data_IF_181088480088
#
_entry.id   IF_181088480088
#
_cell.length_a   1.000
_cell.length_b   1.000
_cell.length_c   1.000
_cell.angle_alpha   90.00
_cell.angle_beta   90.00
_cell.angle_gamma   90.00
#
_symmetry.space_group_name_H-M   'P 1'
#
loop_
_entity.id
_entity.type
_entity.pdbx_description
1 polymer ?
#
# COMPACT_ATOMS: atom_id res chain seq x y z
N UNK A 1 -14.25 44.84 -16.54
CA UNK A 1 -13.31 43.77 -16.77
C UNK A 1 -13.60 42.39 -15.85
N UNK A 2 -13.26 42.25 -14.71
CA UNK A 2 -13.51 40.78 -13.46
C UNK A 2 -15.11 40.37 -13.71
N UNK A 3 -16.18 41.12 -14.41
CA UNK A 3 -17.74 40.42 -14.26
C UNK A 3 -17.33 39.26 -15.55
N UNK A 4 -16.76 39.49 -16.79
CA UNK A 4 -16.64 38.68 -17.94
C UNK A 4 -15.84 37.35 -17.93
N UNK A 5 -15.08 37.36 -17.18
CA UNK A 5 -14.11 35.71 -16.66
C UNK A 5 -15.07 35.16 -16.23
N UNK A 6 -15.57 35.09 -14.99
CA UNK A 6 -16.30 34.55 -14.24
C UNK A 6 -17.77 33.79 -14.62
N UNK A 7 -18.48 34.50 -16.10
CA UNK A 7 -18.99 33.40 -16.80
C UNK A 7 -19.01 32.81 -17.50
N UNK A 8 -17.42 33.16 -18.12
CA UNK A 8 -16.57 32.06 -19.26
C UNK A 8 -16.95 30.87 -18.36
N UNK A 9 -15.61 31.09 -17.28
CA UNK A 9 -15.23 29.84 -16.33
C UNK A 9 -16.69 29.10 -15.49
N UNK A 10 -17.58 29.72 -15.48
CA UNK A 10 -19.13 28.66 -15.08
C UNK A 10 -19.62 28.09 -16.68
N UNK A 11 -19.60 28.61 -17.65
CA UNK A 11 -20.05 27.81 -18.64
C UNK A 11 -19.51 26.98 -19.27
N UNK A 12 -17.91 26.88 -19.07
CA UNK A 12 -16.99 25.71 -19.25
C UNK A 12 -16.91 24.94 -17.91
N UNK A 13 -17.31 25.12 -17.35
CA UNK A 13 -17.58 24.26 -16.23
C UNK A 13 -19.20 23.27 -16.08
N UNK A 14 -19.95 23.76 -16.61
CA UNK A 14 -21.20 23.38 -17.13
C UNK A 14 -21.25 22.71 -18.16
N UNK A 15 -20.40 22.75 -19.44
CA UNK A 15 -20.45 22.12 -20.36
C UNK A 15 -19.24 20.87 -20.67
N UNK A 16 -18.63 20.85 -19.41
CA UNK A 16 -17.89 19.49 -18.98
C UNK A 16 -18.74 18.71 -18.14
N UNK A 17 -19.19 19.45 -17.47
CA UNK A 17 -20.80 18.87 -16.64
C UNK A 17 -21.37 17.66 -17.54
N UNK A 18 -21.82 18.73 -18.45
CA UNK A 18 -22.89 17.89 -19.31
C UNK A 18 -22.46 17.02 -20.25
N UNK A 19 -21.21 16.91 -20.80
CA UNK A 19 -20.22 16.27 -21.36
C UNK A 19 -20.08 15.06 -20.30
N UNK A 20 -19.74 15.17 -19.48
CA UNK A 20 -19.49 14.05 -18.39
C UNK A 20 -21.09 13.19 -18.09
N UNK A 21 -22.02 13.76 -18.15
CA UNK A 21 -23.07 13.50 -17.95
C UNK A 21 -23.60 12.60 -19.18
N UNK A 22 -23.37 13.56 -20.34
CA UNK A 22 -23.84 12.79 -21.53
C UNK A 22 -22.94 11.70 -21.97
N UNK A 23 -21.69 10.98 -21.26
CA UNK A 23 -20.64 10.33 -21.60
C UNK A 23 -21.27 9.32 -20.51
N UNK A 24 -21.52 9.62 -19.38
CA UNK A 24 -22.15 8.20 -18.17
C UNK A 24 -23.35 7.71 -18.86
N UNK A 25 -24.61 8.29 -19.71
CA UNK A 25 -25.56 8.05 -20.10
C UNK A 25 -25.63 7.62 -21.09
N UNK A 26 -24.78 7.79 -22.32
CA UNK A 26 -24.57 6.98 -23.96
C UNK A 26 -23.34 5.58 -23.39
N UNK A 27 -22.97 5.91 -21.86
CA UNK A 27 -22.54 4.70 -21.83
C UNK A 27 -23.36 3.47 -21.30
N UNK A 28 -24.10 3.75 -20.17
CA UNK A 28 -25.38 3.42 -19.60
C UNK A 28 -26.19 2.35 -21.02
N UNK A 29 -26.64 3.51 -21.60
CA UNK A 29 -26.94 2.78 -22.55
C UNK A 29 -26.86 1.95 -23.72
N UNK A 30 -25.49 2.12 -24.00
CA UNK A 30 -24.38 1.10 -24.65
C UNK A 30 -24.02 -0.27 -23.71
N UNK A 31 -24.16 0.14 -22.66
CA UNK A 31 -23.97 -1.41 -21.84
C UNK A 31 -25.85 -1.93 -21.34
N UNK A 32 -26.91 -1.43 -21.95
CA UNK A 32 -28.00 -2.03 -21.23
C UNK A 32 -28.39 -2.29 -22.45
N UNK A 33 -28.13 -1.80 -23.97
CA UNK A 33 -28.34 -2.79 -25.49
C UNK A 33 -26.97 -3.71 -25.63
N UNK A 34 -26.24 -3.56 -24.79
CA UNK A 34 -25.31 -4.79 -25.20
C UNK A 34 -25.72 -5.89 -24.35
N UNK A 35 -26.13 -5.82 -22.73
CA UNK A 35 -26.26 -6.42 -21.98
C UNK A 35 -28.37 -7.15 -22.66
N UNK A 36 -28.43 -6.67 -23.60
CA UNK A 36 -29.72 -7.03 -24.33
C UNK A 36 -29.40 -7.57 -25.59
N UNK A 37 -28.60 -7.38 -26.32
CA UNK A 37 -28.08 -8.26 -27.70
C UNK A 37 -27.09 -9.21 -27.24
N UNK A 38 -26.84 -9.49 -25.94
CA UNK A 38 -25.67 -10.56 -25.79
C UNK A 38 -26.54 -12.02 -24.83
N UNK A 39 -28.00 -11.79 -24.67
CA UNK A 39 -28.85 -13.29 -24.14
C UNK A 39 -29.07 -14.11 -24.97
N UNK A 40 -27.96 -14.22 -26.30
CA UNK A 40 -28.15 -15.23 -26.78
C UNK A 40 -26.11 -15.46 -27.99
N UNK A 41 -25.85 -16.24 -27.47
CA UNK A 41 -24.09 -16.41 -28.00
C UNK A 41 -23.10 -16.17 -27.31
N UNK A 42 -22.50 -16.95 -26.72
CA UNK A 42 -20.91 -17.39 -26.58
C UNK A 42 -19.79 -16.19 -26.71
N UNK A 43 -19.81 -15.40 -26.06
CA UNK A 43 -18.20 -14.77 -25.74
C UNK A 43 -17.51 -14.59 -23.95
N UNK A 44 -17.06 -15.82 -23.74
CA UNK A 44 -16.41 -15.91 -22.57
C UNK A 44 -14.90 -15.53 -22.93
N UNK A 45 -14.17 -15.24 -23.88
CA UNK A 45 -12.30 -15.24 -24.18
C UNK A 45 -12.49 -13.16 -24.41
N UNK A 46 -13.26 -12.90 -24.70
CA UNK A 46 -13.08 -11.69 -25.02
C UNK A 46 -13.52 -9.90 -24.16
N UNK A 47 -14.09 -10.56 -23.07
CA UNK A 47 -14.88 -9.52 -22.25
C UNK A 47 -14.15 -9.52 -20.72
N UNK A 48 -13.17 -10.31 -21.22
CA UNK A 48 -12.21 -10.28 -19.91
C UNK A 48 -11.06 -9.28 -20.31
N UNK A 49 -11.11 -8.58 -21.42
CA UNK A 49 -9.83 -7.72 -21.90
C UNK A 49 -10.24 -6.24 -22.02
N UNK A 50 -11.80 -5.84 -21.13
CA UNK A 50 -12.00 -4.40 -21.12
C UNK A 50 -12.62 -4.11 -19.22
N UNK A 51 -11.99 -4.66 -18.59
CA UNK A 51 -11.84 -4.15 -17.35
C UNK A 51 -11.00 -3.10 -17.50
N UNK A 52 -11.59 -2.04 -17.27
CA UNK A 52 -10.21 -0.33 -17.61
C UNK A 52 -9.67 -0.77 -16.59
N UNK A 53 -8.33 -0.08 -17.10
CA UNK A 53 -7.25 -0.28 -16.06
C UNK A 53 -7.81 0.63 -14.90
N UNK A 54 -7.47 0.92 -13.75
CA UNK A 54 -7.44 1.80 -12.76
C UNK A 54 -6.63 2.61 -12.57
N UNK A 55 -6.96 3.95 -13.07
CA UNK A 55 -6.06 5.33 -12.79
C UNK A 55 -5.39 5.30 -11.24
N UNK A 56 -3.86 5.30 -11.42
CA UNK A 56 -3.07 5.74 -10.33
C UNK A 56 -2.87 6.83 -10.07
N UNK A 57 -3.34 7.59 -8.69
CA UNK A 57 -2.61 8.44 -8.39
C UNK A 57 -2.03 8.31 -7.34
N UNK A 58 -1.30 9.72 -7.22
CA UNK A 58 0.17 9.24 -6.73
C UNK A 58 0.05 10.71 -5.64
N UNK A 59 0.73 10.66 -4.56
CA UNK A 59 0.78 11.14 -3.28
C UNK A 59 2.57 11.89 -3.77
N UNK A 60 2.62 12.72 -4.04
CA UNK A 60 3.98 13.39 -4.36
C UNK A 60 4.91 12.04 -5.40
N UNK A 61 5.91 11.87 -4.99
CA UNK A 61 6.51 11.02 -5.23
C UNK A 61 7.12 9.76 -4.28
N UNK A 62 6.59 9.89 -3.06
CA UNK A 62 6.65 8.58 -2.42
C UNK A 62 5.50 7.72 -1.86
N UNK A 63 4.22 8.20 -2.61
CA UNK A 63 3.28 7.03 -1.87
C UNK A 63 1.86 7.07 -2.98
N UNK A 64 1.33 6.16 -3.32
CA UNK A 64 0.18 5.52 -3.67
C UNK A 64 -1.44 6.42 -2.93
N UNK A 65 -1.76 6.86 -3.85
CA UNK A 65 -3.23 7.74 -2.86
C UNK A 65 -4.38 6.43 -3.14
N UNK A 66 -4.50 5.09 -3.87
CA UNK A 66 -5.07 4.24 -3.93
C UNK A 66 -5.12 3.08 -3.00
N UNK A 67 -6.22 3.43 -2.00
CA UNK A 67 -6.44 1.99 -0.66
C UNK A 67 -6.07 1.34 -1.32
N UNK A 68 -6.34 0.56 -2.56
CA UNK A 68 -6.21 -0.88 -3.19
C UNK A 68 -5.32 -1.05 -3.18
N UNK A 69 -4.45 -0.31 -4.05
CA UNK A 69 -2.58 -0.71 -4.78
C UNK A 69 -1.69 -1.63 -3.52
N UNK A 70 -2.39 -1.58 -2.38
CA UNK A 70 -1.77 -2.39 -1.41
C UNK A 70 -1.76 -3.75 -1.17
N UNK A 71 -2.99 -4.05 -1.61
CA UNK A 71 -4.11 -5.37 -1.53
C UNK A 71 -3.57 -6.02 -2.92
N UNK A 72 -3.48 -5.19 -4.08
CA UNK A 72 -3.46 -5.24 -5.05
C UNK A 72 -1.96 -6.00 -5.01
N UNK A 73 -0.80 -5.08 -4.74
CA UNK A 73 0.75 -5.46 -4.98
C UNK A 73 0.68 -7.05 -4.00
N UNK A 74 0.30 -6.95 -2.87
CA UNK A 74 0.26 -8.23 -2.06
C UNK A 74 -0.59 -9.38 -2.50
N UNK A 75 -1.59 -9.00 -3.26
CA UNK A 75 -2.06 -10.86 -4.24
C UNK A 75 -1.26 -11.17 -5.72
N UNK A 76 -0.40 -9.90 -6.17
CA UNK A 76 0.50 -10.35 -7.61
C UNK A 76 1.45 -11.04 -7.20
N UNK A 77 2.19 -10.52 -5.39
CA UNK A 77 3.20 -11.41 -5.19
C UNK A 77 2.64 -12.60 -4.96
N UNK A 78 1.85 -12.99 -4.33
CA UNK A 78 1.17 -14.35 -4.29
C UNK A 78 1.42 -15.29 -5.17
N UNK A 79 0.36 -14.39 -6.42
CA UNK A 79 -0.24 -15.56 -7.30
C UNK A 79 1.21 -15.76 -7.95
N UNK A 80 2.22 -15.19 -7.48
CA UNK A 80 3.49 -15.19 -8.73
C UNK A 80 4.65 -15.50 -7.50
N UNK A 81 4.45 -16.07 -6.33
CA UNK A 81 6.00 -16.40 -5.90
C UNK A 81 6.31 -17.75 -6.02
N UNK A 82 7.82 -17.62 -6.73
CA UNK A 82 8.37 -19.07 -7.41
C UNK A 82 9.54 -19.26 -7.15
N UNK A 83 9.96 -19.05 -5.96
CA UNK A 83 11.35 -19.03 -5.25
C UNK A 83 11.30 -18.69 -3.94
N UNK A 84 12.45 -19.14 -3.54
CA UNK A 84 13.01 -19.07 -1.67
C UNK A 84 13.06 -17.48 -1.36
N UNK A 85 12.43 -16.52 -2.07
CA UNK A 85 12.94 -15.11 -1.65
C UNK A 85 12.21 -14.97 -0.32
N UNK A 86 12.95 -15.12 0.54
CA UNK A 86 12.99 -14.60 2.11
C UNK A 86 13.45 -13.09 2.63
N UNK A 87 13.43 -12.49 1.55
CA UNK A 87 13.58 -10.97 1.70
C UNK A 87 13.49 -10.55 -0.58
N UNK A 88 12.99 -9.36 -0.30
CA UNK A 88 12.78 -8.52 -1.85
C UNK A 88 14.23 -8.44 -2.82
N UNK A 89 15.49 -8.04 -1.72
CA UNK A 89 16.52 -8.18 -2.31
C UNK A 89 17.22 -9.55 -3.33
N UNK A 90 16.65 -10.87 -2.76
CA UNK A 90 16.58 -12.27 -3.13
C UNK A 90 15.73 -12.16 -4.66
N UNK A 91 14.86 -11.39 -4.74
CA UNK A 91 13.87 -11.39 -5.82
C UNK A 91 14.68 -11.20 -6.91
N UNK A 92 15.17 -11.74 -8.14
CA UNK A 92 15.89 -11.29 -9.29
C UNK A 92 15.33 -10.39 -9.94
N UNK A 93 16.44 -9.31 -11.05
CA UNK A 93 15.42 -8.17 -11.02
C UNK A 93 14.45 -8.56 -12.50
N UNK A 94 14.42 -9.98 -13.05
CA UNK A 94 13.80 -10.61 -13.84
C UNK A 94 12.08 -10.60 -13.39
N UNK A 95 12.52 -10.93 -12.45
CA UNK A 95 11.27 -11.54 -11.72
C UNK A 95 10.23 -10.36 -11.31
N UNK A 96 10.84 -9.34 -10.92
CA UNK A 96 10.94 -7.98 -10.34
C UNK A 96 10.18 -7.43 -11.86
N UNK A 97 10.57 -7.06 -12.45
CA UNK A 97 10.26 -6.37 -13.85
C UNK A 97 8.87 -7.65 -14.33
N UNK A 98 8.60 -8.69 -14.52
CA UNK A 98 6.88 -9.84 -14.41
C UNK A 98 6.34 -9.17 -13.48
N UNK A 99 6.39 -9.30 -11.94
CA UNK A 99 5.77 -8.59 -11.07
C UNK A 99 5.00 -7.32 -10.82
N UNK A 100 6.01 -6.49 -11.72
CA UNK A 100 5.69 -5.17 -12.07
C UNK A 100 4.98 -4.86 -13.07
N UNK A 101 4.76 -5.76 -14.55
CA UNK A 101 3.93 -5.88 -15.39
C UNK A 101 2.72 -6.49 -14.91
N UNK A 102 2.32 -7.20 -14.19
CA UNK A 102 1.39 -7.83 -13.66
C UNK A 102 0.67 -6.44 -13.04
N UNK A 103 1.22 -5.70 -12.48
CA UNK A 103 0.51 -4.33 -11.91
C UNK A 103 0.34 -3.82 -12.95
N UNK A 104 1.15 -2.68 -13.77
CA UNK A 104 0.98 -2.34 -15.04
C UNK A 104 -0.44 -3.15 -15.44
N UNK A 105 -1.03 -4.17 -16.03
CA UNK A 105 -2.18 -4.53 -16.37
C UNK A 105 -3.05 -4.20 -15.35
N UNK A 106 -3.14 -3.70 -14.01
CA UNK A 106 -4.44 -3.63 -13.42
C UNK A 106 -4.64 -1.88 -13.21
N UNK A 107 -3.21 -0.90 -13.37
CA UNK A 107 -3.52 0.14 -13.32
C UNK A 107 -3.07 0.87 -14.39
N UNK A 108 -3.64 2.13 -14.80
CA UNK A 108 -2.53 3.02 -15.74
C UNK A 108 -2.37 4.52 -15.17
N UNK A 109 -1.16 5.02 -15.38
CA UNK A 109 -0.39 6.29 -15.33
C UNK A 109 -0.03 6.70 -16.13
N UNK A 110 0.97 7.82 -16.65
CA UNK A 110 1.49 8.39 -17.57
C UNK A 110 2.08 7.73 -17.41
N UNK A 111 3.35 7.82 -18.60
CA UNK A 111 4.59 6.92 -18.96
C UNK A 111 5.81 8.36 -18.18
N UNK A 112 5.61 9.22 -18.26
CA UNK A 112 6.78 10.66 -17.53
C UNK A 112 7.08 10.05 -16.05
N UNK A 113 5.73 9.35 -15.52
CA UNK A 113 5.56 9.06 -14.19
C UNK A 113 6.27 7.51 -13.87
N UNK A 114 6.72 6.88 -14.82
CA UNK A 114 7.02 5.77 -14.64
C UNK A 114 7.98 5.29 -13.80
N UNK A 115 9.02 5.95 -13.69
CA UNK A 115 10.42 5.84 -12.89
C UNK A 115 9.53 6.17 -11.62
N UNK A 116 8.93 7.19 -10.91
CA UNK A 116 8.10 7.23 -9.98
C UNK A 116 7.18 6.24 -9.68
N UNK A 117 6.49 5.72 -10.50
CA UNK A 117 5.65 4.71 -9.87
C UNK A 117 6.34 3.39 -9.64
N UNK A 118 7.53 2.83 -10.74
CA UNK A 118 8.05 2.38 -10.11
C UNK A 118 8.92 1.71 -8.87
N UNK A 119 9.18 3.25 -8.52
CA UNK A 119 10.08 3.50 -7.11
C UNK A 119 9.23 2.99 -5.75
N UNK A 120 8.13 3.57 -6.38
CA UNK A 120 7.07 3.85 -5.00
C UNK A 120 6.58 1.94 -4.82
N UNK A 121 6.45 1.48 -5.85
CA UNK A 121 5.77 -0.03 -6.36
C UNK A 121 6.77 -1.15 -5.38
N UNK A 122 8.24 -0.62 -6.15
CA UNK A 122 8.89 -1.38 -5.44
C UNK A 122 9.44 -1.92 -3.78
N UNK A 123 9.42 -0.45 -3.08
CA UNK A 123 9.01 -0.24 -1.76
C UNK A 123 7.99 -0.59 -1.22
N UNK A 124 6.78 -0.81 -1.79
CA UNK A 124 5.66 -1.44 -1.04
C UNK A 124 5.33 -2.58 -1.37
N UNK A 125 6.09 -3.61 -2.55
CA UNK A 125 5.87 -4.57 -2.67
C UNK A 125 7.10 -5.37 -1.55
N UNK A 126 8.55 -4.63 -1.24
CA UNK A 126 9.46 -5.07 -0.19
C UNK A 126 8.64 -5.35 0.60
N UNK A 127 8.03 -4.01 1.15
CA UNK A 127 6.73 -3.88 2.46
C UNK A 127 5.91 -5.12 2.48
N UNK A 128 5.54 -5.49 1.64
CA UNK A 128 4.24 -6.29 1.45
C UNK A 128 4.85 -7.67 1.52
N UNK A 129 6.01 -8.05 0.85
CA UNK A 129 6.69 -9.63 1.04
C UNK A 129 7.53 -9.62 2.28
N UNK A 130 7.69 -8.61 2.94
CA UNK A 130 7.99 -9.23 4.47
C UNK A 130 6.84 -9.27 5.35
N UNK A 131 5.65 -8.59 5.13
CA UNK A 131 4.68 -9.01 5.94
C UNK A 131 3.81 -9.84 5.92
N UNK A 132 4.18 -10.53 4.35
CA UNK A 132 3.31 -11.84 4.36
C UNK A 132 3.73 -12.85 4.99
N UNK A 133 5.65 -12.64 4.40
CA UNK A 133 6.57 -13.91 5.35
C UNK A 133 6.04 -13.83 6.54
N UNK A 134 6.05 -12.65 7.11
CA UNK A 134 6.32 -12.65 8.59
C UNK A 134 4.84 -13.29 9.25
N UNK A 135 3.80 -12.90 8.66
CA UNK A 135 2.36 -13.90 8.42
C UNK A 135 2.49 -15.70 8.70
N UNK A 136 2.91 -15.52 7.42
CA UNK A 136 3.38 -16.73 7.19
C UNK A 136 4.27 -17.65 8.14
N UNK A 137 4.82 -17.23 8.67
CA UNK A 137 6.09 -18.04 9.92
C UNK A 137 5.28 -17.69 11.05
N UNK A 138 4.27 -17.06 11.86
CA UNK A 138 3.52 -16.92 12.71
C UNK A 138 2.66 -17.92 12.81
N UNK A 139 1.92 -17.55 11.55
CA UNK A 139 0.60 -18.67 11.27
C UNK A 139 1.30 -20.30 11.50
N UNK A 140 2.43 -20.80 10.95
CA UNK A 140 2.91 -21.89 10.79
C UNK A 140 3.52 -22.52 12.29
N UNK A 141 4.31 -21.45 12.82
CA UNK A 141 4.51 -22.06 14.39
C UNK A 141 3.36 -22.25 15.38
N UNK A 142 2.22 -20.88 15.33
CA UNK A 142 1.31 -21.03 16.02
C UNK A 142 -0.01 -22.55 15.92
N UNK A 143 0.04 -22.81 14.71
CA UNK A 143 -0.88 -23.95 14.29
C UNK A 143 -0.07 -25.46 14.47
N UNK A 144 1.13 -25.09 14.60
CA UNK A 144 2.19 -26.60 14.92
C UNK A 144 2.13 -26.59 16.61
N UNK A 145 2.39 -25.42 17.32
CA UNK A 145 2.37 -24.76 18.69
C UNK A 145 3.71 -25.32 19.21
N UNK A 146 4.63 -24.77 18.32
CA UNK A 146 6.03 -24.93 18.42
C UNK A 146 7.12 -23.88 18.42
N UNK A 147 7.86 -23.45 19.18
CA UNK A 147 8.92 -22.65 19.39
C UNK A 147 10.19 -22.86 18.43
N UNK A 148 10.56 -23.74 17.66
CA UNK A 148 11.00 -23.86 17.10
C UNK A 148 10.71 -24.42 15.40
N UNK A 149 11.51 -23.36 14.22
CA UNK A 149 11.31 -23.39 13.30
C UNK A 149 11.22 -24.10 12.43
N UNK A 150 12.19 -25.30 12.60
CA UNK A 150 12.31 -26.60 12.16
C UNK A 150 10.98 -27.42 12.46
N UNK A 151 10.53 -27.57 13.15
CA UNK A 151 9.09 -28.48 13.18
C UNK A 151 8.11 -27.65 11.84
N UNK A 152 8.46 -26.28 11.53
CA UNK A 152 7.48 -25.81 10.19
C UNK A 152 7.95 -26.31 8.94
N UNK A 153 8.42 -27.44 9.12
CA UNK A 153 8.38 -27.90 7.43
C UNK A 153 7.87 -28.61 6.97
N UNK A 154 7.56 -28.23 5.41
CA UNK A 154 6.21 -28.81 4.66
C UNK A 154 4.82 -28.04 5.12
N UNK A 155 4.72 -26.96 6.61
CA UNK A 155 3.62 -26.39 7.20
C UNK A 155 3.66 -25.21 6.43
N UNK A 156 4.21 -24.30 5.03
CA UNK A 156 4.00 -23.61 4.85
C UNK A 156 2.77 -23.06 4.42
N UNK A 157 2.40 -21.74 3.74
CA UNK A 157 1.15 -21.56 3.06
C UNK A 157 0.75 -21.89 2.15
N UNK A 158 -0.42 -22.19 1.33
CA UNK A 158 -0.34 -22.90 -0.09
C UNK A 158 -0.11 -22.48 -1.13
N UNK A 159 0.57 -20.80 -0.99
CA UNK A 159 0.40 -20.36 -2.48
C UNK A 159 2.74 -19.95 -2.14
N UNK A 160 2.81 -20.78 -1.23
CA UNK A 160 4.57 -21.11 -1.10
C UNK A 160 4.42 -22.99 -1.22
N UNK A 161 5.36 -23.01 -2.38
CA UNK A 161 5.78 -24.31 -2.47
C UNK A 161 6.67 -24.97 -1.55
N UNK A 162 6.57 -25.76 -1.31
CA UNK A 162 7.19 -26.72 -0.42
C UNK A 162 8.99 -26.38 0.17
N UNK A 163 9.06 -27.20 -1.11
CA UNK A 163 10.67 -26.49 -1.26
C UNK A 163 11.24 -25.80 -1.18
N UNK A 164 10.57 -24.53 -1.54
CA UNK A 164 10.98 -22.91 -1.35
C UNK A 164 10.73 -22.81 0.18
N UNK A 165 9.95 -23.16 0.82
CA UNK A 165 9.58 -22.93 2.11
C UNK A 165 10.39 -23.43 2.91
N UNK A 166 10.49 -24.80 2.38
CA UNK A 166 11.85 -25.52 3.58
C UNK A 166 12.93 -25.04 3.45
N UNK A 167 13.60 -24.45 2.02
CA UNK A 167 14.91 -23.92 1.88
C UNK A 167 14.88 -22.34 2.42
N UNK A 168 14.14 -21.79 2.87
CA UNK A 168 13.83 -20.56 3.35
C UNK A 168 14.13 -21.01 4.55
N UNK A 169 13.20 -21.92 5.20
CA UNK A 169 13.16 -22.21 6.59
C UNK A 169 15.06 -23.01 7.34
N UNK A 170 15.40 -23.62 6.30
CA UNK A 170 17.00 -24.32 6.58
C UNK A 170 17.87 -23.54 6.85
N UNK A 171 18.09 -22.57 5.38
CA UNK A 171 18.99 -21.69 4.88
C UNK A 171 19.10 -20.50 6.09
N UNK A 172 17.70 -20.10 6.02
CA UNK A 172 17.43 -18.54 6.76
C UNK A 172 16.51 -18.92 7.78
N UNK A 173 15.95 -19.01 7.94
CA UNK A 173 15.18 -18.95 9.68
C UNK A 173 15.80 -19.83 10.81
N UNK A 174 16.19 -20.82 10.52
CA UNK A 174 16.64 -21.62 11.80
C UNK A 174 18.23 -21.58 11.70
N UNK A 175 18.82 -20.47 11.31
CA UNK A 175 20.09 -19.61 11.41
C UNK A 175 20.18 -18.99 12.65
N UNK A 176 21.19 -19.45 13.49
CA UNK A 176 21.55 -18.59 14.78
C UNK A 176 21.69 -17.00 14.63
N UNK A 177 22.15 -16.71 13.61
CA UNK A 177 22.57 -15.50 13.04
C UNK A 177 20.99 -14.56 12.51
N UNK A 178 20.40 -15.07 11.89
CA UNK A 178 18.46 -14.79 11.25
C UNK A 178 17.57 -14.51 13.01
N UNK A 179 17.64 -15.89 13.60
CA UNK A 179 17.48 -15.56 15.67
C UNK A 179 17.92 -14.55 16.14
N UNK A 180 19.02 -14.30 16.44
CA UNK A 180 19.83 -12.94 17.08
C UNK A 180 19.43 -11.37 16.22
N UNK A 181 19.00 -11.73 15.25
CA UNK A 181 18.74 -10.17 14.71
C UNK A 181 17.06 -10.06 15.04
N UNK A 182 16.77 -11.37 14.47
CA UNK A 182 14.92 -11.01 15.14
C UNK A 182 14.58 -10.71 16.81
N UNK A 183 15.50 -11.77 17.56
CA UNK A 183 15.22 -11.19 19.08
C UNK A 183 16.11 -9.87 18.95
N UNK A 184 16.75 -9.26 18.43
CA UNK A 184 17.68 -8.30 18.83
C UNK A 184 16.49 -7.17 18.69
N UNK A 185 16.39 -7.41 17.48
CA UNK A 185 15.14 -6.31 16.54
C UNK A 185 13.69 -6.54 17.58
N UNK A 186 13.50 -7.13 18.18
CA UNK A 186 12.22 -7.75 19.27
C UNK A 186 12.59 -7.18 20.05
N UNK A 187 13.79 -6.95 21.04
CA UNK A 187 14.04 -6.22 22.27
C UNK A 187 14.27 -4.51 22.01
N UNK A 188 14.59 -4.46 20.55
CA UNK A 188 14.93 -2.82 20.61
C UNK A 188 13.35 -2.46 20.08
N UNK A 189 12.04 -3.23 19.80
CA UNK A 189 11.01 -2.43 19.90
C UNK A 189 10.59 -2.63 21.43
N UNK A 190 10.90 -2.87 22.24
CA UNK A 190 10.28 -3.46 23.53
C UNK A 190 11.33 -2.00 24.30
N UNK A 191 11.96 -1.59 24.00
CA UNK A 191 12.87 -0.79 24.79
C UNK A 191 12.00 0.76 25.38
N UNK A 192 12.07 0.40 26.58
CA UNK A 192 11.51 1.63 26.69
C UNK A 192 12.45 3.00 27.10
N UNK A 193 11.73 3.85 26.56
CA UNK A 193 12.57 5.29 26.31
C UNK A 193 12.01 6.17 27.21
N UNK A 194 12.55 6.90 28.10
CA UNK A 194 11.74 7.34 29.20
C UNK A 194 10.64 6.90 30.02
N UNK A 195 10.71 5.84 30.63
CA UNK A 195 9.47 4.88 31.13
C UNK A 195 8.39 4.43 30.26
N UNK A 196 8.51 4.67 28.57
CA UNK A 196 7.10 4.49 27.84
C UNK A 196 7.88 3.17 26.45
N UNK A 197 7.40 2.89 25.72
CA UNK A 197 7.32 2.04 24.66
C UNK A 197 6.84 3.23 23.53
N UNK A 198 7.86 4.00 22.58
CA UNK A 198 7.51 4.67 21.70
C UNK A 198 6.52 4.42 20.96
N UNK A 199 5.29 5.74 20.71
CA UNK A 199 3.95 4.88 20.38
C UNK A 199 3.76 5.76 19.46
N UNK A 200 3.00 5.35 17.93
CA UNK A 200 2.60 6.50 17.23
C UNK A 200 0.43 6.22 17.35
N UNK A 201 0.39 7.76 17.84
CA UNK A 201 -1.22 7.67 17.41
C UNK A 201 -1.85 7.42 16.33
N UNK A 202 -1.40 7.78 15.14
CA UNK A 202 -2.34 7.61 13.65
C UNK A 202 -2.90 6.25 13.24
N UNK A 203 -2.25 5.31 13.42
CA UNK A 203 -2.04 3.44 13.54
C UNK A 203 -1.43 3.17 11.88
N UNK A 204 -1.83 3.16 11.54
CA UNK A 204 -1.23 2.16 9.80
C UNK A 204 -1.40 3.13 8.63
N UNK A 205 -1.87 4.43 9.35
CA UNK A 205 -1.58 6.13 8.02
C UNK A 205 -0.86 6.98 8.03
N UNK A 206 0.16 6.33 6.87
CA UNK A 206 1.07 7.75 7.09
C UNK A 206 1.23 8.80 7.01
N UNK A 207 2.56 9.21 7.48
CA UNK A 207 2.71 10.92 7.60
C UNK A 207 1.76 11.35 6.32
N UNK A 208 2.33 11.36 5.26
CA UNK A 208 2.30 11.83 3.57
C UNK A 208 0.60 11.66 3.48
N UNK A 209 -0.32 10.42 3.57
CA UNK A 209 -1.26 10.00 3.47
C UNK A 209 -2.34 11.02 4.19
N UNK A 210 -1.90 11.53 5.55
CA UNK A 210 -2.62 12.19 6.55
C UNK A 210 -2.58 13.54 6.23
N UNK A 211 -1.38 13.49 5.88
CA UNK A 211 -0.61 15.04 5.25
C UNK A 211 -1.65 15.87 4.21
N UNK A 212 -2.48 14.59 3.30
CA UNK A 212 -2.85 15.05 1.72
C UNK A 212 -4.33 14.86 2.38
N UNK A 213 -4.89 13.92 3.09
CA UNK A 213 -6.37 14.07 3.31
C UNK A 213 -6.80 15.52 4.16
N UNK A 214 -5.86 15.80 5.45
CA UNK A 214 -5.56 17.05 6.07
C UNK A 214 -6.06 18.66 4.89
N UNK A 215 -5.22 18.38 3.70
CA UNK A 215 -3.84 19.03 2.79
C UNK A 215 -6.20 19.45 2.23
N UNK A 216 -6.82 18.11 2.08
CA UNK A 216 -7.99 17.96 1.16
C UNK A 216 -9.27 18.79 2.19
N UNK A 217 -9.66 18.68 3.20
CA UNK A 217 -10.02 18.82 4.79
C UNK A 217 -10.12 20.56 4.45
N UNK A 218 -8.70 20.93 4.51
CA UNK A 218 -8.34 22.13 4.52
C UNK A 218 -9.15 23.17 3.03
N UNK A 219 -9.43 22.35 2.14
CA UNK A 219 -9.42 23.15 0.89
C UNK A 219 -8.38 23.42 0.24
N UNK A 220 -7.78 22.68 0.33
CA UNK A 220 -5.99 22.59 -0.83
C UNK A 220 -4.79 23.46 -0.36
N UNK A 221 -5.00 23.99 0.90
CA UNK A 221 -3.95 24.15 1.43
C UNK A 221 -3.30 23.59 1.73
N UNK A 222 -1.73 23.33 1.75
CA UNK A 222 -0.50 22.51 2.13
C UNK A 222 -0.60 22.43 4.00
N UNK A 223 -0.50 21.60 4.64
CA UNK A 223 -0.57 21.71 6.02
C UNK A 223 0.93 21.51 6.23
N UNK A 224 1.31 22.52 6.81
CA UNK A 224 2.91 22.11 7.91
C UNK A 224 2.89 20.94 8.57
N UNK A 225 4.07 20.64 8.46
CA UNK A 225 4.68 19.52 8.60
C UNK A 225 4.31 18.97 10.26
N UNK A 226 5.04 20.46 11.15
CA UNK A 226 4.46 20.31 12.63
C UNK A 226 2.87 20.05 13.08
N UNK A 227 2.13 20.66 12.18
CA UNK A 227 0.75 20.30 12.16
C UNK A 227 0.20 18.74 12.42
N UNK A 228 0.64 18.49 11.23
CA UNK A 228 0.77 16.64 10.79
C UNK A 228 1.44 15.91 11.89
N UNK A 229 2.77 16.50 12.26
CA UNK A 229 3.29 15.73 13.68
C UNK A 229 2.32 15.69 14.91
N UNK A 230 1.87 16.87 15.36
CA UNK A 230 1.13 16.77 16.21
C UNK A 230 -0.30 16.14 16.31
N UNK A 231 -0.65 15.98 15.70
CA UNK A 231 -2.14 15.13 15.20
C UNK A 231 -1.50 13.76 15.18
N UNK A 232 -0.71 13.18 14.94
CA UNK A 232 -0.24 11.64 14.79
C UNK A 232 0.55 11.47 16.03
N UNK A 233 0.87 12.16 17.09
CA UNK A 233 1.43 12.21 18.58
C UNK A 233 0.74 13.10 19.34
N UNK A 234 -0.23 13.20 19.53
CA UNK A 234 -0.96 13.74 20.63
C UNK A 234 -2.19 12.55 20.64
N UNK A 235 -2.82 12.54 22.05
CA UNK A 235 -3.77 12.02 22.53
C UNK A 235 -5.24 12.30 21.79
N UNK A 236 -5.97 11.67 21.18
CA UNK A 236 -7.18 12.10 21.09
C UNK A 236 -8.24 12.20 22.63
N UNK A 237 -7.62 11.46 23.58
CA UNK A 237 -8.59 11.09 24.89
C UNK A 237 -7.96 12.43 25.61
N UNK A 238 -7.35 13.01 25.91
CA UNK A 238 -6.54 14.50 25.96
C UNK A 238 -5.72 15.15 25.16
N UNK A 239 -6.67 15.95 25.13
CA UNK A 239 -6.59 17.16 23.87
C UNK A 239 -4.69 17.55 24.30
N UNK A 240 -4.22 18.27 23.72
CA UNK A 240 -2.49 18.43 24.17
C UNK A 240 -1.87 17.54 24.85
N UNK A 241 -1.89 16.80 25.15
CA UNK A 241 -1.16 16.01 26.27
C UNK A 241 -0.73 14.94 24.57
N UNK A 242 0.79 14.63 24.64
CA UNK A 242 1.68 13.34 23.52
C UNK A 242 1.53 12.27 24.70
N UNK A 243 1.04 11.35 23.30
CA UNK A 243 1.13 9.59 23.48
C UNK A 243 2.83 9.42 24.17
N UNK A 244 4.04 10.02 24.06
CA UNK A 244 4.85 9.19 24.36
C UNK A 244 5.88 10.38 25.11
N UNK A 245 6.68 10.43 25.80
CA UNK A 245 7.85 11.25 26.06
C UNK A 245 8.96 11.99 25.52
N UNK A 246 8.81 11.17 24.16
CA UNK A 246 10.15 11.75 22.87
C UNK A 246 9.23 12.31 22.05
N UNK A 247 7.97 11.95 21.69
CA UNK A 247 7.46 13.42 21.11
C UNK A 247 6.83 14.56 21.58
N UNK A 248 7.10 14.66 23.39
CA UNK A 248 6.81 15.89 23.65
C UNK A 248 8.00 16.58 23.38
N UNK A 249 9.00 16.13 23.76
CA UNK A 249 10.82 16.68 23.38
C UNK A 249 10.97 17.10 22.04
N UNK A 250 10.40 16.41 21.02
CA UNK A 250 10.54 16.79 19.68
C UNK A 250 9.76 18.18 19.74
N UNK A 251 8.79 18.56 20.19
CA UNK A 251 8.00 19.85 19.33
C UNK A 251 8.55 20.77 20.54
N UNK A 252 9.40 20.63 21.73
CA UNK A 252 9.97 21.47 22.76
C UNK A 252 11.32 21.71 22.32
N UNK A 253 11.82 21.25 20.92
CA UNK A 253 13.28 21.37 20.29
C UNK A 253 12.70 22.38 18.96
N UNK A 254 11.96 22.55 18.31
CA UNK A 254 11.25 22.93 17.08
C UNK A 254 10.81 24.44 17.58
N UNK A 255 10.92 24.98 18.81
CA UNK A 255 10.30 26.17 19.38
C UNK A 255 11.27 26.92 19.79
N UNK A 256 13.03 26.48 20.28
CA UNK A 256 13.61 27.33 20.92
C UNK A 256 14.85 27.65 19.80
#
# INVERSE_FOLDING_TARGET
MKMRETVVMREVYVMRMQMVCHQTTVQHLLHTIMIKMLKGRVLTHQWIQLQEKKELCLYGTTEFNNASCGHAIGDILRSNFKGAWHSWEKVDSMCRDELFKEFKKKYSFPEEDESIVRNIWEDKARIALNRQLTRAHKKAMSKENTTNIIDCLDKGPAWINNADWNQMIKNVWSTPEFQRRSESAKRNRLTKTDGKISTHSGGTVSFASYRANMQEEAGGKEPPWDNVFSALHQSTKQSGSFVDNKSKKVVVCIFI
#
